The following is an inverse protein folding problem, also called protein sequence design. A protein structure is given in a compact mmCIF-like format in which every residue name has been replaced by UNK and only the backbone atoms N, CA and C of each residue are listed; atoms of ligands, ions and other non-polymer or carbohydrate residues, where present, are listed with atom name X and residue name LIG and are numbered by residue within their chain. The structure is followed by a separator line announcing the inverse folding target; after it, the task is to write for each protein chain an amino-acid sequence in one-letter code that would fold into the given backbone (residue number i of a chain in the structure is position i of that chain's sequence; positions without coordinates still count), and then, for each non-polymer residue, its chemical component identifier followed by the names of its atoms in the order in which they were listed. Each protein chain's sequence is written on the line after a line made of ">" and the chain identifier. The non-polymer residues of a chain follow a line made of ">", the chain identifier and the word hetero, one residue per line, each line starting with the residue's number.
data_IF_173445779210
#
_entry.id   IF_173445779210
#
_cell.length_a   1.000
_cell.length_b   1.000
_cell.length_c   1.000
_cell.angle_alpha   90.00
_cell.angle_beta   90.00
_cell.angle_gamma   90.00
#
_symmetry.space_group_name_H-M   'P 1'
#
loop_
_entity.id
_entity.type
_entity.pdbx_description
1 polymer ?
#
# COMPACT_ATOMS: atom_id res chain seq x y z
N UNK A 1 28.82 5.30 -27.95
CA UNK A 1 29.49 4.85 -26.89
C UNK A 1 28.89 3.80 -25.84
N UNK A 2 28.88 2.75 -25.88
CA UNK A 2 27.89 1.38 -25.15
C UNK A 2 28.50 1.62 -24.07
N UNK A 3 27.92 1.88 -22.86
CA UNK A 3 28.49 2.29 -21.84
C UNK A 3 28.68 0.18 -21.14
N UNK A 4 29.63 -0.70 -21.53
CA UNK A 4 30.07 -1.88 -21.33
C UNK A 4 30.91 -1.87 -20.27
N UNK A 5 29.98 -1.43 -18.64
CA UNK A 5 30.36 -2.08 -17.76
C UNK A 5 29.03 -3.24 -17.45
N UNK A 6 29.85 -4.41 -16.92
CA UNK A 6 28.86 -5.20 -15.97
C UNK A 6 27.93 -4.41 -14.92
N UNK A 7 26.60 -3.70 -15.34
CA UNK A 7 26.19 -3.29 -14.09
C UNK A 7 25.39 -4.40 -13.64
N UNK A 8 26.48 -4.28 -12.08
CA UNK A 8 25.85 -5.41 -11.85
C UNK A 8 24.51 -4.69 -11.26
N UNK A 9 23.17 -5.42 -11.48
CA UNK A 9 22.25 -5.05 -11.28
C UNK A 9 22.22 -4.90 -9.44
N UNK A 10 22.52 -3.66 -9.23
CA UNK A 10 21.78 -4.01 -7.52
C UNK A 10 20.43 -4.00 -7.39
N UNK A 11 19.82 -4.49 -6.49
CA UNK A 11 18.61 -4.83 -5.89
C UNK A 11 18.24 -3.60 -5.48
N UNK A 12 16.88 -2.47 -5.74
CA UNK A 12 16.41 -1.24 -5.51
C UNK A 12 16.12 -2.08 -4.08
N UNK A 13 16.81 -1.21 -2.90
CA UNK A 13 16.42 -0.84 -2.07
C UNK A 13 14.86 -0.41 -1.40
N UNK A 14 14.52 -0.63 0.01
CA UNK A 14 13.07 -0.76 0.00
C UNK A 14 12.63 0.87 -0.34
N UNK A 15 13.51 1.65 0.24
CA UNK A 15 13.20 3.25 0.14
C UNK A 15 13.30 3.66 -1.09
N UNK A 16 14.27 3.02 -1.93
CA UNK A 16 13.99 3.42 -3.72
C UNK A 16 12.79 2.66 -4.26
N UNK A 17 12.14 1.66 -3.78
CA UNK A 17 10.79 0.73 -4.32
C UNK A 17 9.83 2.02 -3.82
N UNK A 18 9.98 2.10 -2.96
CA UNK A 18 8.59 3.14 -2.31
C UNK A 18 8.37 4.79 -2.88
N UNK A 19 9.71 5.34 -2.96
CA UNK A 19 9.89 6.61 -3.72
C UNK A 19 9.65 6.39 -5.36
N UNK A 20 9.87 5.25 -6.09
CA UNK A 20 8.91 5.09 -7.13
C UNK A 20 7.77 4.61 -7.36
N UNK A 21 7.39 3.87 -6.64
CA UNK A 21 5.39 3.74 -6.63
C UNK A 21 4.95 5.07 -6.03
N UNK A 22 5.40 5.88 -4.91
CA UNK A 22 4.72 6.99 -4.85
C UNK A 22 4.88 8.40 -6.38
N UNK A 23 5.99 8.07 -6.63
CA UNK A 23 6.29 8.86 -7.66
C UNK A 23 5.22 8.79 -8.62
N UNK A 24 4.94 7.40 -9.53
CA UNK A 24 3.86 6.51 -10.18
C UNK A 24 2.87 7.26 -9.77
N UNK A 25 2.30 6.93 -8.50
CA UNK A 25 0.91 7.36 -7.94
C UNK A 25 0.66 9.11 -8.19
N UNK A 26 1.64 10.10 -8.19
CA UNK A 26 1.53 11.28 -8.13
C UNK A 26 1.49 11.11 -9.71
N UNK A 27 1.90 10.84 -10.64
CA UNK A 27 2.15 10.74 -12.25
C UNK A 27 0.51 10.30 -12.68
N UNK A 28 0.75 9.43 -11.91
CA UNK A 28 -1.08 9.11 -12.71
C UNK A 28 -1.94 10.11 -11.83
N UNK A 29 -2.08 10.77 -10.73
CA UNK A 29 -2.99 11.52 -10.70
C UNK A 29 -2.81 13.33 -11.30
N UNK A 30 -1.69 13.47 -11.61
CA UNK A 30 -1.11 14.44 -12.40
C UNK A 30 -1.82 14.66 -13.95
N UNK A 31 -1.44 13.36 -14.56
CA UNK A 31 -1.49 12.85 -16.16
C UNK A 31 -3.13 12.14 -16.20
N UNK A 32 -3.70 11.58 -15.68
CA UNK A 32 -4.84 11.00 -15.81
C UNK A 32 -6.23 11.01 -15.10
N UNK A 33 -5.67 12.05 -13.84
CA UNK A 33 -6.79 12.27 -13.11
C UNK A 33 -7.76 11.28 -12.92
N UNK A 34 -6.77 9.98 -12.60
CA UNK A 34 -7.69 8.84 -11.93
C UNK A 34 -7.93 8.78 -10.69
N UNK A 35 -9.18 8.41 -10.52
CA UNK A 35 -9.90 8.81 -9.13
C UNK A 35 -9.98 6.80 -8.75
N UNK A 36 -9.09 6.98 -7.52
CA UNK A 36 -9.28 5.07 -7.17
C UNK A 36 -10.03 4.94 -6.03
N UNK A 37 -10.57 6.70 -5.70
CA UNK A 37 -11.99 6.18 -4.45
C UNK A 37 -12.79 4.49 -4.57
N UNK A 38 -13.23 4.90 -5.42
CA UNK A 38 -13.93 3.60 -5.94
C UNK A 38 -13.44 1.92 -5.45
N UNK A 39 -12.29 1.74 -6.03
CA UNK A 39 -11.29 0.89 -5.86
C UNK A 39 -10.94 0.69 -4.46
N UNK A 40 -10.75 1.58 -3.61
CA UNK A 40 -10.39 2.03 -2.53
C UNK A 40 -11.34 1.51 -1.31
N UNK A 41 -12.55 2.13 -1.45
CA UNK A 41 -13.38 1.48 -1.39
C UNK A 41 -14.13 0.19 -1.09
N UNK A 42 -13.95 -0.25 -1.99
CA UNK A 42 -14.14 -1.73 -2.60
C UNK A 42 -13.24 -2.98 -1.98
N UNK A 43 -11.92 -2.53 -2.13
CA UNK A 43 -11.03 -3.04 -1.10
C UNK A 43 -11.33 -2.95 0.78
N UNK A 44 -11.33 -1.96 1.10
CA UNK A 44 -11.89 -1.53 2.87
C UNK A 44 -12.93 -2.30 2.91
N UNK A 45 -13.70 -2.29 2.39
CA UNK A 45 -15.31 -3.38 2.31
C UNK A 45 -14.95 -5.07 2.75
N UNK A 46 -14.40 -5.51 1.46
CA UNK A 46 -13.59 -7.11 1.29
C UNK A 46 -12.52 -6.76 2.98
N UNK A 47 -11.79 -5.98 3.25
CA UNK A 47 -11.16 -5.78 4.97
C UNK A 47 -12.31 -6.65 5.78
N UNK A 48 -13.37 -5.43 5.84
CA UNK A 48 -14.63 -5.48 6.85
C UNK A 48 -15.51 -6.54 6.48
N UNK A 49 -15.65 -7.15 5.27
CA UNK A 49 -16.72 -7.88 4.99
C UNK A 49 -16.64 -9.20 6.43
N UNK A 50 -17.66 -8.99 7.39
CA UNK A 50 -17.72 -10.02 8.77
C UNK A 50 -18.21 -11.61 7.81
N UNK A 51 -18.34 -11.38 6.54
CA UNK A 51 -18.87 -13.44 6.25
C UNK A 51 -17.56 -13.96 5.89
N UNK A 52 -16.17 -12.84 6.05
CA UNK A 52 -15.44 -14.19 5.46
C UNK A 52 -14.76 -14.09 6.63
N UNK A 53 -14.45 -15.55 6.73
CA UNK A 53 -13.91 -16.47 8.16
C UNK A 53 -12.33 -16.16 8.47
N UNK A 54 -11.97 -15.06 8.29
CA UNK A 54 -10.69 -14.23 8.21
C UNK A 54 -10.89 -12.87 8.91
N UNK A 55 -12.14 -12.11 8.70
CA UNK A 55 -12.62 -10.91 8.92
C UNK A 55 -12.06 -10.21 10.12
N UNK A 56 -11.90 -11.25 11.33
CA UNK A 56 -10.51 -10.82 12.33
C UNK A 56 -9.62 -10.14 11.85
N UNK A 57 -9.06 -11.14 11.20
CA UNK A 57 -7.55 -10.86 10.72
C UNK A 57 -7.17 -9.44 9.62
N UNK A 58 -8.10 -9.89 8.72
CA UNK A 58 -8.76 -8.79 8.39
C UNK A 58 -8.71 -7.50 8.71
N UNK A 59 -9.73 -6.87 9.22
CA UNK A 59 -9.61 -5.82 10.11
C UNK A 59 -8.36 -5.77 10.62
N UNK A 60 -7.30 -6.45 11.47
CA UNK A 60 -5.94 -6.24 12.25
C UNK A 60 -4.80 -6.18 11.16
N UNK A 61 -4.90 -6.40 10.14
CA UNK A 61 -4.61 -5.90 8.52
C UNK A 61 -5.00 -4.41 8.09
N UNK A 62 -6.08 -4.34 7.94
CA UNK A 62 -6.24 -2.78 8.11
C UNK A 62 -6.18 -1.27 8.60
N UNK A 63 -6.30 -2.52 10.19
CA UNK A 63 -5.67 -0.93 11.06
C UNK A 63 -4.53 -1.23 11.21
N UNK A 64 -3.40 -2.18 10.50
CA UNK A 64 -2.14 -1.80 10.49
C UNK A 64 -1.55 -0.71 9.61
N UNK A 65 -2.22 -0.97 8.49
CA UNK A 65 -2.06 -0.16 7.19
C UNK A 65 -2.84 1.23 7.69
N UNK A 66 -3.88 1.25 7.89
CA UNK A 66 -4.18 3.05 8.62
C UNK A 66 -3.53 3.33 9.89
N UNK A 67 -2.54 2.49 10.71
CA UNK A 67 -1.75 3.15 11.41
C UNK A 67 -0.73 3.55 11.12
N UNK A 68 -0.05 3.11 10.22
CA UNK A 68 1.37 3.29 8.99
C UNK A 68 1.24 4.68 8.73
N UNK A 69 -0.13 5.05 8.10
CA UNK A 69 -0.80 6.09 7.41
C UNK A 69 -0.91 7.06 8.61
N UNK A 70 -0.51 6.89 9.84
CA UNK A 70 -0.74 8.02 11.01
C UNK A 70 -2.19 8.39 11.19
N UNK A 71 -3.29 7.71 10.71
CA UNK A 71 -4.24 8.01 11.05
C UNK A 71 -4.85 7.32 12.13
N UNK A 72 -5.32 8.45 12.95
CA UNK A 72 -6.02 8.74 14.65
C UNK A 72 -7.51 7.03 14.61
N UNK A 73 -6.89 6.12 15.60
CA UNK A 73 -7.77 5.18 15.74
C UNK A 73 -8.82 5.12 15.71
N UNK A 74 -9.34 6.39 16.41
CA UNK A 74 -10.84 6.76 16.36
C UNK A 74 -11.39 7.24 14.89
N UNK A 75 -10.68 7.46 14.01
CA UNK A 75 -10.78 7.92 12.78
C UNK A 75 -10.62 6.09 11.65
N UNK A 76 -10.25 4.98 12.22
CA UNK A 76 -9.84 3.49 11.56
C UNK A 76 -11.65 2.72 10.66
N UNK A 77 -12.98 3.19 11.58
CA UNK A 77 -14.14 3.02 11.11
C UNK A 77 -14.68 3.56 10.28
N UNK A 78 -14.19 5.01 10.00
CA UNK A 78 -14.87 5.66 8.96
C UNK A 78 -14.69 5.85 7.32
N UNK A 79 -15.85 6.33 6.85
CA UNK A 79 -15.96 5.50 5.32
C UNK A 79 -14.32 6.28 4.43
N UNK A 80 -14.61 5.84 3.61
CA UNK A 80 -13.40 6.43 2.24
C UNK A 80 -13.86 7.62 2.31
N UNK A 81 -14.79 8.25 1.65
CA UNK A 81 -15.31 9.61 1.31
C UNK A 81 -15.59 10.71 2.46
N UNK A 82 -15.39 10.07 3.94
CA UNK A 82 -14.59 10.91 5.06
C UNK A 82 -13.37 11.06 5.23
N UNK A 83 -12.58 10.32 4.59
CA UNK A 83 -11.60 10.49 4.91
C UNK A 83 -10.61 12.38 4.36
N UNK A 84 -10.03 12.72 4.82
CA UNK A 84 -9.28 14.11 4.47
C UNK A 84 -8.39 13.85 2.98
N UNK A 85 -8.09 14.85 2.33
CA UNK A 85 -6.82 14.31 1.01
C UNK A 85 -5.89 14.25 2.03
N UNK A 86 -5.18 14.51 3.06
CA UNK A 86 -3.96 14.09 3.51
C UNK A 86 -4.02 13.15 3.86
N UNK A 87 -5.34 12.57 4.18
CA UNK A 87 -5.27 10.91 5.31
C UNK A 87 -5.22 9.87 3.74
N UNK A 88 -6.57 10.23 3.12
CA UNK A 88 -6.02 9.38 1.66
C UNK A 88 -4.50 9.34 0.84
N UNK A 89 -3.51 10.63 1.01
CA UNK A 89 -2.45 10.66 0.58
C UNK A 89 -1.84 9.64 1.20
N UNK A 90 -1.51 9.82 3.16
CA UNK A 90 -1.12 8.95 3.80
C UNK A 90 -0.86 7.53 4.10
N UNK A 91 -2.52 7.44 3.30
CA UNK A 91 -3.30 5.97 3.08
C UNK A 91 -2.07 5.33 1.96
N UNK A 92 -2.35 5.77 0.67
CA UNK A 92 -2.06 5.35 -0.33
C UNK A 92 -0.73 5.08 -0.66
N UNK A 93 0.13 6.31 0.42
CA UNK A 93 1.96 5.84 0.62
C UNK A 93 1.92 4.63 1.62
N UNK A 94 1.26 4.64 2.36
CA UNK A 94 1.18 3.23 3.70
C UNK A 94 1.15 1.83 3.00
N UNK A 95 0.34 2.00 1.60
CA UNK A 95 0.14 0.56 0.72
C UNK A 95 0.87 0.44 -0.41
N UNK A 96 1.28 1.40 -0.57
CA UNK A 96 2.26 1.43 -1.48
C UNK A 96 3.82 0.98 -0.35
N UNK A 97 4.21 1.27 0.68
CA UNK A 97 5.10 0.87 1.21
C UNK A 97 5.13 -0.66 1.63
N UNK A 98 3.67 -1.20 2.15
CA UNK A 98 3.35 -2.37 1.92
C UNK A 98 3.98 -2.88 0.66
N UNK A 99 3.52 -2.85 -0.37
CA UNK A 99 3.75 -3.22 -1.57
C UNK A 99 5.43 -3.57 -2.39
N UNK A 100 6.28 -2.37 -1.38
CA UNK A 100 7.71 -2.76 -1.66
C UNK A 100 8.24 -3.14 -0.31
N UNK A 101 7.63 -3.65 0.86
CA UNK A 101 7.94 -4.67 1.71
C UNK A 101 7.79 -5.90 1.26
N UNK A 102 6.63 -6.36 0.63
CA UNK A 102 5.81 -7.44 0.49
C UNK A 102 6.83 -8.22 -1.13
N UNK A 103 7.38 -6.91 -1.72
CA UNK A 103 7.79 -7.50 -2.46
C UNK A 103 9.35 -7.70 -2.53
N UNK A 104 9.67 -7.94 -1.41
CA UNK A 104 11.04 -8.28 -0.82
C UNK A 104 10.90 -9.67 -0.10
N UNK A 105 9.93 -10.11 0.42
CA UNK A 105 9.58 -10.62 0.81
C UNK A 105 10.36 -12.36 -0.21
N UNK A 106 11.46 -13.15 0.74
CA UNK A 106 11.38 -14.67 0.12
C UNK A 106 10.48 -15.01 -0.86
N UNK A 107 10.87 -15.86 -1.97
CA UNK A 107 9.89 -16.44 -2.82
C UNK A 107 9.10 -17.20 -2.60
N UNK A 108 9.50 -17.95 -1.62
CA UNK A 108 9.37 -19.08 -1.07
C UNK A 108 9.30 -19.54 0.77
N UNK A 109 8.04 -18.80 1.02
CA UNK A 109 7.90 -19.13 2.38
C UNK A 109 7.48 -20.25 2.60
N UNK A 110 8.15 -21.02 4.31
CA UNK A 110 7.82 -22.20 4.47
C UNK A 110 7.09 -21.99 5.81
N UNK A 111 5.82 -23.13 6.49
CA UNK A 111 5.65 -23.15 7.61
C UNK A 111 6.76 -23.74 8.17
N UNK A 112 6.85 -23.19 9.85
CA UNK A 112 7.91 -23.60 10.53
C UNK A 112 7.59 -25.14 10.73
N UNK A 113 8.01 -26.18 11.82
CA UNK A 113 7.80 -27.34 12.43
C UNK A 113 6.98 -28.00 13.34
#
# INVERSE_FOLDING_TARGET
>A
MAIDGPVATVPLSPGKRLDGLNHIAELRAKVFGLNIESELERFIEDMRDQRDVNNKQNERALAAIFYMAKIPAERHSVNISDLTTDEKRELIKAMNHFRAVVSLFPKRLTMPN
#
